data_IF_587894973594
#
_entry.id   IF_587894973594
#
_cell.length_a   1.000
_cell.length_b   1.000
_cell.length_c   1.000
_cell.angle_alpha   90.00
_cell.angle_beta   90.00
_cell.angle_gamma   90.00
#
_symmetry.space_group_name_H-M   'P 1'
#
loop_
_entity.id
_entity.type
_entity.pdbx_description
1 polymer ?
#
# COMPACT_ATOMS: atom_id res chain seq x y z
N UNK A 1 9.19 -1.15 -15.97
CA UNK A 1 8.01 -2.49 -16.04
C UNK A 1 8.49 -3.65 -15.02
N UNK A 2 9.74 -3.97 -15.16
CA UNK A 2 10.84 -5.41 -14.89
C UNK A 2 10.61 -5.05 -13.15
N UNK A 3 11.00 -3.76 -13.12
CA UNK A 3 11.19 -3.32 -11.14
C UNK A 3 9.79 -3.25 -10.55
N UNK A 4 8.88 -3.25 -11.25
CA UNK A 4 7.64 -3.67 -10.74
C UNK A 4 6.99 -4.80 -10.07
N UNK A 5 7.52 -5.79 -10.74
CA UNK A 5 7.07 -7.20 -10.71
C UNK A 5 8.02 -7.97 -9.86
N UNK A 6 9.36 -6.69 -9.29
CA UNK A 6 10.08 -7.36 -8.02
C UNK A 6 9.64 -7.08 -6.85
N UNK A 7 8.19 -6.26 -6.99
CA UNK A 7 7.13 -6.25 -5.62
C UNK A 7 6.54 -7.12 -5.03
N UNK A 8 6.36 -8.30 -3.95
CA UNK A 8 6.06 -9.70 -3.96
C UNK A 8 4.31 -8.99 -4.19
N UNK A 9 3.84 -10.02 -4.54
CA UNK A 9 2.23 -9.82 -5.14
C UNK A 9 2.13 -9.04 -6.20
N UNK A 10 2.84 -8.34 -6.60
CA UNK A 10 2.67 -7.80 -7.86
C UNK A 10 2.91 -8.39 -9.46
N UNK A 11 1.86 -9.05 -10.06
CA UNK A 11 2.27 -9.82 -11.50
C UNK A 11 2.18 -8.64 -12.99
N UNK A 12 2.54 -9.99 -13.87
CA UNK A 12 2.69 -8.76 -14.69
C UNK A 12 1.61 -7.52 -15.41
N UNK A 13 0.27 -8.44 -14.98
CA UNK A 13 -0.81 -7.93 -16.09
C UNK A 13 -1.23 -6.75 -14.38
N UNK A 14 -0.96 -6.95 -13.01
CA UNK A 14 -1.41 -6.06 -12.26
C UNK A 14 -0.23 -5.10 -12.29
N UNK A 15 0.82 -4.92 -12.96
CA UNK A 15 2.02 -3.98 -13.12
C UNK A 15 1.35 -3.41 -14.54
N UNK A 16 0.89 -3.81 -15.63
CA UNK A 16 0.40 -3.12 -16.54
C UNK A 16 -1.00 -2.08 -16.00
N UNK A 17 -1.49 -2.87 -15.54
CA UNK A 17 -3.04 -2.04 -15.21
C UNK A 17 -2.73 -0.90 -14.30
N UNK A 18 -1.45 -1.25 -13.40
CA UNK A 18 -1.28 0.33 -12.49
C UNK A 18 -0.30 1.02 -13.22
N UNK A 19 0.30 1.00 -14.63
CA UNK A 19 0.96 1.69 -15.27
C UNK A 19 0.35 2.72 -16.13
N UNK A 20 -1.13 1.60 -16.36
CA UNK A 20 -2.00 2.40 -17.73
C UNK A 20 -2.72 3.51 -17.11
N UNK A 21 -3.08 3.23 -15.75
CA UNK A 21 -3.91 3.82 -14.68
C UNK A 21 -2.56 5.32 -14.16
N UNK A 22 -1.67 5.22 -13.85
CA UNK A 22 -0.78 6.40 -13.61
C UNK A 22 -0.52 7.19 -14.26
N UNK A 23 0.03 6.13 -15.90
CA UNK A 23 0.41 7.30 -16.78
C UNK A 23 2.00 6.92 -17.07
N UNK A 24 1.99 7.62 -18.02
CA UNK A 24 3.68 7.69 -18.39
C UNK A 24 4.64 8.51 -17.23
N UNK A 25 4.35 9.58 -16.88
CA UNK A 25 4.78 10.62 -15.54
C UNK A 25 4.40 10.53 -14.59
N UNK A 26 5.30 9.80 -13.71
CA UNK A 26 5.05 9.66 -12.12
C UNK A 26 4.77 11.36 -11.77
N UNK A 27 5.83 12.14 -12.08
CA UNK A 27 6.47 13.67 -11.64
C UNK A 27 4.48 14.41 -11.76
N UNK A 28 3.84 13.61 -12.39
CA UNK A 28 1.86 14.07 -11.93
C UNK A 28 1.65 14.08 -10.11
N UNK A 29 2.71 13.05 -9.46
CA UNK A 29 2.19 12.83 -8.59
C UNK A 29 3.83 13.75 -7.77
N UNK A 30 4.10 14.78 -6.91
CA UNK A 30 4.79 14.94 -5.93
C UNK A 30 5.92 14.38 -5.01
N UNK A 31 4.71 13.44 -4.34
CA UNK A 31 4.80 12.35 -3.50
C UNK A 31 3.76 10.87 -3.24
N UNK A 32 4.47 9.92 -2.26
CA UNK A 32 4.01 8.73 -2.66
C UNK A 32 2.01 8.98 -1.67
N UNK A 33 1.94 10.15 -1.05
CA UNK A 33 1.07 10.48 -0.56
C UNK A 33 -0.37 10.87 -1.48
N UNK A 34 -0.02 11.80 -2.38
CA UNK A 34 -0.17 12.08 -3.67
C UNK A 34 -1.46 11.17 -4.32
N UNK A 35 -0.56 10.17 -4.63
CA UNK A 35 -1.17 8.61 -5.72
C UNK A 35 -1.96 8.19 -4.74
N UNK A 36 -1.48 7.95 -3.33
CA UNK A 36 -2.08 6.88 -2.57
C UNK A 36 -3.74 7.43 -2.24
N UNK A 37 -3.71 9.17 -2.01
CA UNK A 37 -5.11 9.75 -2.21
C UNK A 37 -5.66 9.88 -3.28
N UNK A 38 -5.09 9.92 -4.62
CA UNK A 38 -5.56 9.84 -5.74
C UNK A 38 -6.51 8.51 -6.00
N UNK A 39 -5.56 7.40 -5.80
CA UNK A 39 -5.92 6.01 -5.38
C UNK A 39 -7.19 5.82 -4.39
N UNK A 40 -7.78 6.97 -3.59
CA UNK A 40 -8.98 6.88 -2.48
C UNK A 40 -8.45 5.48 -1.33
N UNK A 41 -7.33 5.46 -1.48
CA UNK A 41 -6.55 4.86 -0.30
C UNK A 41 -6.51 5.56 0.95
N UNK A 42 -6.48 6.37 1.24
CA UNK A 42 -6.58 6.93 2.35
C UNK A 42 -8.00 7.11 3.38
N UNK A 43 -7.73 6.76 4.90
CA UNK A 43 -9.23 6.65 5.21
C UNK A 43 -9.55 8.37 5.57
N UNK A 44 -10.88 8.42 5.59
CA UNK A 44 -11.77 10.04 6.28
C UNK A 44 -11.64 10.01 7.21
N UNK A 45 -10.57 11.07 7.85
CA UNK A 45 -10.65 11.72 8.50
C UNK A 45 -11.49 12.72 9.34
N UNK A 46 -12.98 12.80 8.89
CA UNK A 46 -13.89 13.22 9.35
C UNK A 46 -14.14 13.06 11.01
N UNK A 47 -13.71 14.12 11.60
CA UNK A 47 -13.41 14.16 13.10
C UNK A 47 -14.03 15.35 13.21
N UNK A 48 -15.40 15.55 13.83
CA UNK A 48 -15.83 16.95 14.43
C UNK A 48 -16.00 16.85 15.64
N UNK A 49 -15.92 17.64 16.51
CA UNK A 49 -15.90 18.30 18.41
C UNK A 49 -15.61 16.52 18.77
N UNK A 50 -14.57 16.00 18.39
CA UNK A 50 -13.94 14.76 19.06
C UNK A 50 -14.85 13.61 18.56
N UNK A 51 -15.80 13.50 17.76
CA UNK A 51 -16.50 12.67 17.54
C UNK A 51 -16.13 12.09 15.94
N UNK A 52 -15.92 10.66 15.63
CA UNK A 52 -15.45 10.44 14.38
C UNK A 52 -16.99 10.19 13.70
N UNK A 53 -17.00 10.54 12.77
CA UNK A 53 -17.70 10.50 12.10
C UNK A 53 -18.35 9.41 10.59
N UNK A 54 -17.10 9.28 10.22
CA UNK A 54 -16.91 8.06 9.30
C UNK A 54 -15.31 7.72 9.16
N UNK A 55 -15.10 6.68 9.32
CA UNK A 55 -13.83 5.78 8.91
C UNK A 55 -13.67 5.09 7.24
N UNK A 56 -14.70 5.28 6.19
CA UNK A 56 -14.80 4.96 5.03
C UNK A 56 -13.69 5.66 4.29
N UNK A 57 -13.06 4.66 3.47
CA UNK A 57 -12.42 5.25 2.68
C UNK A 57 -12.91 6.32 1.91
N UNK A 58 -11.62 7.12 1.12
CA UNK A 58 -12.16 8.10 0.39
C UNK A 58 -12.80 7.88 -0.87
N UNK A 59 -13.14 8.82 -1.68
CA UNK A 59 -13.48 8.66 -3.16
C UNK A 59 -11.76 8.26 -4.06
N UNK A 60 -11.98 7.69 -5.17
CA UNK A 60 -10.59 7.06 -5.82
C UNK A 60 -10.87 6.39 -7.28
N UNK A 61 -9.53 6.59 -7.98
CA UNK A 61 -9.87 5.79 -9.39
C UNK A 61 -9.91 4.13 -9.00
N UNK A 62 -11.43 3.67 -9.20
CA UNK A 62 -11.44 2.19 -8.85
C UNK A 62 -10.69 1.17 -9.26
N UNK A 63 -10.30 1.62 -10.60
CA UNK A 63 -9.21 0.35 -11.14
C UNK A 63 -7.64 -0.22 -10.71
N UNK A 64 -7.24 1.92 -10.37
CA UNK A 64 -5.61 1.03 -9.84
C UNK A 64 -6.24 0.73 -8.34
N UNK A 65 -7.54 0.86 -7.66
CA UNK A 65 -7.26 0.43 -6.22
C UNK A 65 -8.15 -0.49 -6.24
N UNK A 66 -8.28 -1.14 -6.83
CA UNK A 66 -8.79 -2.43 -6.88
C UNK A 66 -7.55 -3.46 -7.35
N UNK A 67 -6.80 -3.20 -8.20
CA UNK A 67 -5.40 -3.67 -8.90
C UNK A 67 -4.62 -3.74 -7.46
N UNK A 68 -4.68 -2.73 -7.06
CA UNK A 68 -3.79 -2.63 -5.67
C UNK A 68 -4.42 -3.32 -4.42
N UNK A 69 -5.86 -3.73 -4.35
CA UNK A 69 -5.80 -4.68 -3.32
C UNK A 69 -5.73 -5.89 -3.30
N UNK A 70 -5.75 -6.38 -5.03
CA UNK A 70 -5.45 -7.54 -5.88
C UNK A 70 -3.91 -8.10 -5.38
N UNK A 71 -2.73 -7.21 -5.50
CA UNK A 71 -1.88 -7.28 -4.94
C UNK A 71 -1.16 -7.20 -3.88
N UNK A 72 -1.77 -6.68 -2.99
CA UNK A 72 -2.31 -6.69 -1.96
C UNK A 72 -2.23 -8.15 -0.81
N UNK A 73 -3.68 -8.80 -1.24
CA UNK A 73 -4.02 -10.18 -1.16
C UNK A 73 -2.40 -11.29 -1.42
N UNK A 74 -1.94 -11.08 -2.71
CA UNK A 74 -1.21 -11.79 -3.43
C UNK A 74 0.00 -11.95 -2.18
N UNK A 75 0.31 -10.37 -1.71
CA UNK A 75 1.37 -10.26 -0.82
C UNK A 75 1.43 -10.50 0.35
N UNK A 76 0.14 -10.27 0.76
CA UNK A 76 0.24 -11.27 2.43
C UNK A 76 -0.02 -12.39 2.19
N UNK A 77 -0.10 -13.10 1.64
CA UNK A 77 0.28 -14.91 1.27
C UNK A 77 1.61 -15.05 0.54
N UNK A 78 2.17 -14.48 0.25
CA UNK A 78 3.69 -14.33 0.00
C UNK A 78 4.60 -14.89 1.22
N UNK A 79 5.55 -15.47 1.30
CA UNK A 79 6.07 -16.27 2.66
C UNK A 79 7.49 -14.83 2.82
N UNK A 80 7.85 -15.09 4.17
CA UNK A 80 8.83 -14.60 4.10
C UNK A 80 9.13 -12.86 3.77
N UNK A 81 7.80 -12.15 3.05
CA UNK A 81 8.37 -11.21 2.88
C UNK A 81 7.78 -9.99 3.79
N UNK A 82 7.77 -8.36 3.86
CA UNK A 82 7.41 -7.54 4.61
C UNK A 82 5.68 -7.51 4.56
N UNK A 83 4.93 -7.57 3.36
CA UNK A 83 3.84 -7.48 3.78
C UNK A 83 3.06 -8.86 4.37
N UNK A 84 3.64 -9.80 4.29
CA UNK A 84 3.18 -10.80 4.74
C UNK A 84 3.20 -10.67 6.71
N UNK A 85 4.54 -10.48 6.72
CA UNK A 85 4.93 -9.97 8.19
C UNK A 85 3.97 -9.11 9.00
N UNK A 86 3.65 -8.05 7.93
CA UNK A 86 3.18 -6.88 8.65
C UNK A 86 1.22 -7.42 8.54
N UNK A 87 0.49 -7.98 7.74
CA UNK A 87 -0.38 -8.41 7.41
C UNK A 87 -0.69 -9.60 8.76
N UNK A 88 0.13 -10.38 9.06
CA UNK A 88 -0.05 -11.45 10.39
C UNK A 88 -0.03 -10.58 11.47
N UNK A 89 0.34 -9.72 11.95
CA UNK A 89 1.04 -8.81 12.88
C UNK A 89 -0.41 -8.30 13.25
N UNK A 90 -0.75 -7.32 12.57
CA UNK A 90 -2.32 -6.82 12.47
C UNK A 90 -3.42 -7.83 12.74
N UNK A 91 -3.68 -8.78 12.24
CA UNK A 91 -4.33 -9.81 11.60
C UNK A 91 -4.23 -10.43 13.39
N UNK A 92 -3.41 -11.27 13.76
CA UNK A 92 -2.83 -12.08 14.59
C UNK A 92 -3.05 -11.30 16.36
N UNK A 93 -1.92 -10.46 16.26
CA UNK A 93 -1.66 -9.84 17.34
C UNK A 93 -2.97 -8.38 17.84
N UNK A 94 -2.91 -7.50 16.79
CA UNK A 94 -3.94 -6.69 17.06
C UNK A 94 -5.10 -6.97 16.90
N UNK A 95 -5.74 -8.02 16.02
CA UNK A 95 -6.99 -8.45 16.04
C UNK A 95 -8.25 -7.78 15.13
N UNK A 96 -6.77 -7.15 14.21
CA UNK A 96 -8.04 -5.95 13.30
C UNK A 96 -8.96 -6.86 12.05
N UNK A 97 -9.84 -6.09 11.72
CA UNK A 97 -10.71 -6.95 10.71
C UNK A 97 -9.48 -7.16 9.49
N UNK A 98 -9.44 -8.13 9.05
CA UNK A 98 -8.57 -9.12 7.54
C UNK A 98 -8.87 -7.66 6.58
N UNK A 99 -10.10 -7.28 6.28
CA UNK A 99 -10.07 -6.11 4.97
C UNK A 99 -9.72 -4.72 4.89
N UNK A 100 -9.67 -4.20 6.78
CA UNK A 100 -8.84 -3.27 6.68
C UNK A 100 -7.40 -3.54 6.66
N UNK A 101 -6.85 -4.33 7.06
CA UNK A 101 -5.69 -4.87 6.88
C UNK A 101 -4.57 -5.09 5.46
N UNK A 102 -5.57 -6.02 4.97
CA UNK A 102 -5.32 -5.73 3.61
C UNK A 102 -5.38 -4.18 2.90
N UNK A 103 -6.33 -3.28 3.15
CA UNK A 103 -6.29 -1.68 2.29
C UNK A 103 -5.02 -1.31 3.19
N UNK A 104 -4.51 -1.42 4.19
CA UNK A 104 -3.59 -0.53 4.84
C UNK A 104 -2.09 -1.52 4.37
N UNK A 105 -2.11 -3.09 3.78
CA UNK A 105 -1.08 -3.51 2.65
C UNK A 105 -1.22 -2.63 1.62
N UNK A 106 -2.12 -2.52 1.35
CA UNK A 106 -2.25 -1.75 -0.22
C UNK A 106 -1.75 -0.28 -0.60
N UNK A 107 -2.08 -0.14 0.48
CA UNK A 107 -1.12 1.87 0.98
C UNK A 107 0.37 1.46 0.62
N UNK A 108 0.74 0.63 1.60
CA UNK A 108 2.35 0.32 1.84
C UNK A 108 2.58 0.16 -0.12
N UNK A 109 2.05 -0.98 -0.54
CA UNK A 109 2.57 -1.46 -1.94
C UNK A 109 2.19 -0.20 -3.28
N UNK A 110 1.09 0.70 -2.77
CA UNK A 110 1.39 2.07 -3.70
C UNK A 110 2.71 2.69 -3.41
N UNK A 111 3.10 3.12 -2.38
CA UNK A 111 4.00 3.46 -1.82
C UNK A 111 4.96 3.35 -2.36
N UNK A 112 5.82 1.92 -2.27
CA UNK A 112 6.72 1.16 -2.71
C UNK A 112 6.46 1.44 -4.53
N UNK A 113 5.50 1.12 -4.99
CA UNK A 113 5.34 1.52 -6.25
C UNK A 113 5.56 2.74 -6.79
N UNK A 114 5.29 3.98 -6.46
CA UNK A 114 5.66 5.61 -6.65
C UNK A 114 7.70 5.67 -6.35
N UNK A 115 7.57 4.97 -5.29
CA UNK A 115 8.87 5.03 -5.00
C UNK A 115 10.37 4.26 -6.41
N UNK A 116 9.51 2.88 -6.72
CA UNK A 116 10.30 2.21 -7.94
C UNK A 116 10.24 2.96 -8.97
N UNK A 117 8.98 3.92 -9.35
CA UNK A 117 8.68 4.33 -10.78
C UNK A 117 9.69 5.66 -10.40
N UNK A 118 9.48 6.51 -9.41
CA UNK A 118 10.56 7.79 -9.36
C UNK A 118 11.82 7.19 -9.46
N UNK A 119 12.41 6.96 -8.91
CA UNK A 119 13.85 6.29 -8.75
C UNK A 119 14.46 5.23 -9.48
N UNK A 120 13.02 4.99 -9.86
CA UNK A 120 13.97 3.33 -11.50
C UNK A 120 14.87 2.07 -10.34
N UNK A 121 14.48 2.29 -9.13
CA UNK A 121 14.86 0.88 -8.23
C UNK A 121 14.21 -0.22 -8.58
N UNK A 122 14.90 -1.45 -7.70
CA UNK A 122 14.23 -2.31 -7.75
C UNK A 122 13.70 -2.54 -6.23
N UNK A 123 12.50 -2.90 -5.64
CA UNK A 123 11.70 -3.50 -4.45
C UNK A 123 13.07 -3.97 -3.77
N UNK A 124 13.72 -4.84 -3.87
CA UNK A 124 14.94 -5.45 -3.14
C UNK A 124 15.97 -4.47 -2.62
N UNK A 125 16.28 -3.48 -3.39
CA UNK A 125 17.09 -2.43 -2.97
C UNK A 125 15.91 -1.31 -2.13
N UNK A 126 14.88 -1.73 -2.10
CA UNK A 126 13.99 -0.78 -0.81
C UNK A 126 13.35 -1.36 0.01
N UNK A 127 14.26 -2.31 0.73
CA UNK A 127 13.64 -3.17 1.54
C UNK A 127 13.43 -2.09 3.07
N UNK A 128 12.21 -1.46 3.24
CA UNK A 128 12.17 -0.58 4.36
C UNK A 128 13.05 -0.96 5.92
N UNK A 129 13.85 -0.63 5.75
CA UNK A 129 15.15 -1.05 7.02
C UNK A 129 14.33 -1.32 8.14
N UNK A 130 14.57 -2.01 9.07
CA UNK A 130 14.11 -2.88 10.44
C UNK A 130 13.68 -1.69 11.40
N UNK A 131 13.27 0.03 11.41
CA UNK A 131 12.90 0.77 11.74
C UNK A 131 11.42 0.62 12.37
N UNK A 132 10.74 -0.32 11.21
CA UNK A 132 9.18 -0.59 11.81
C UNK A 132 9.35 -1.41 13.09
N UNK A 133 10.15 -2.29 13.59
CA UNK A 133 9.91 -2.97 15.08
C UNK A 133 10.05 -2.54 15.75
N UNK A 134 10.83 -0.68 16.10
CA UNK A 134 10.88 -0.09 17.08
C UNK A 134 9.54 0.55 17.80
N UNK A 135 8.84 1.08 16.89
CA UNK A 135 7.50 1.84 16.94
C UNK A 135 6.33 1.26 17.27
N UNK A 136 6.53 -0.75 17.02
CA UNK A 136 5.48 -1.29 17.68
C UNK A 136 5.52 -1.49 19.39
N UNK A 137 6.59 -1.41 19.92
CA UNK A 137 6.99 -1.67 21.28
C UNK A 137 7.07 -0.12 21.96
N UNK A 138 6.84 1.00 21.75
CA UNK A 138 6.30 2.18 22.20
C UNK A 138 4.71 2.57 22.50
N UNK A 139 3.28 1.68 22.28
CA UNK A 139 2.78 1.76 22.35
C UNK A 139 1.96 0.55 22.96
N UNK A 140 2.84 -0.47 23.53
CA UNK A 140 2.32 -1.61 24.37
C UNK A 140 1.63 -0.45 25.76
#
# INVERSE_FOLDING_TARGET
MKNLQTIPGVSERSALTILAEIGPDINAFPSAKHLVSWCGSNPRNDESNKKIKSNKITHGNRFIRVASIQCAWAASRTKECYFSKFYAFHTQVRKKFKLKVVVAVARKVLVCIWHILKFNVSYKDFEPQKSVTKDCTQFA
#
